data_IF_111040618193
#
_entry.id   IF_111040618193
#
_cell.length_a   1.000
_cell.length_b   1.000
_cell.length_c   1.000
_cell.angle_alpha   90.00
_cell.angle_beta   90.00
_cell.angle_gamma   90.00
#
_symmetry.space_group_name_H-M   'P 1'
#
loop_
_entity.id
_entity.type
_entity.pdbx_description
1 polymer ?
#
# COMPACT_ATOMS: atom_id res chain seq x y z
N UNK A 1 -2.84 21.18 12.19
CA UNK A 1 -3.05 20.57 11.99
C UNK A 1 -2.80 19.64 12.01
N UNK A 2 -2.84 19.17 11.64
CA UNK A 2 -3.06 18.48 10.78
C UNK A 2 -2.85 18.05 10.93
N UNK A 3 -2.12 17.98 11.20
CA UNK A 3 -2.27 17.25 10.80
C UNK A 3 -3.63 16.14 10.84
N UNK A 4 -3.25 16.26 10.29
CA UNK A 4 -3.82 15.07 10.32
C UNK A 4 -3.03 13.70 9.36
N UNK A 5 -3.80 12.67 9.55
CA UNK A 5 -3.12 10.87 9.46
C UNK A 5 -3.41 10.46 8.16
N UNK A 6 -2.81 10.47 7.05
CA UNK A 6 -3.20 10.46 5.96
C UNK A 6 -3.26 8.89 5.57
N UNK A 7 -4.29 8.33 5.13
CA UNK A 7 -4.37 6.50 5.29
C UNK A 7 -4.22 6.04 3.95
N UNK A 8 -3.71 5.17 3.62
CA UNK A 8 -3.90 4.28 2.47
C UNK A 8 -4.29 3.49 2.13
N UNK A 9 -5.12 2.73 1.41
CA UNK A 9 -6.16 1.53 1.34
C UNK A 9 -5.16 0.50 0.94
N UNK A 10 -5.06 -0.79 1.42
CA UNK A 10 -4.34 -2.04 0.97
C UNK A 10 -4.62 -2.30 -0.61
N UNK A 11 -5.20 -2.11 -0.88
CA UNK A 11 -6.26 -2.74 -2.01
C UNK A 11 -5.44 -2.09 -3.59
N UNK A 12 -5.11 -1.08 -3.55
CA UNK A 12 -3.94 -0.97 -4.45
C UNK A 12 -2.68 -1.60 -4.69
N UNK A 13 -2.37 -1.54 -4.19
CA UNK A 13 -1.10 -2.29 -3.88
C UNK A 13 -1.63 -4.23 -3.95
N UNK A 14 -2.73 -4.50 -3.25
CA UNK A 14 -3.04 -6.04 -3.86
C UNK A 14 -3.45 -6.05 -5.04
N UNK A 15 -3.98 -5.18 -5.89
CA UNK A 15 -4.07 -5.52 -7.03
C UNK A 15 -3.32 -5.18 -8.36
N UNK A 16 -2.28 -4.99 -8.13
CA UNK A 16 -1.05 -4.96 -8.45
C UNK A 16 -0.29 -6.34 -9.25
N UNK A 17 -0.93 -7.35 -7.96
CA UNK A 17 -0.53 -9.14 -8.65
C UNK A 17 -2.11 -9.33 -8.68
N UNK A 18 -0.85 -10.92 -9.48
CA UNK A 18 -2.39 -11.80 -10.07
C UNK A 18 -2.81 -12.58 -9.01
N UNK A 19 -4.17 -12.68 -8.89
CA UNK A 19 -4.58 -13.04 -7.74
C UNK A 19 -4.54 -14.98 -7.24
N UNK A 20 -3.90 -15.54 -8.37
CA UNK A 20 -3.41 -17.04 -7.91
C UNK A 20 -1.92 -16.88 -7.51
N UNK A 21 -1.18 -15.67 -7.45
CA UNK A 21 0.28 -15.32 -6.77
C UNK A 21 0.19 -15.58 -5.34
N UNK A 22 1.30 -16.14 -4.78
CA UNK A 22 1.09 -16.56 -3.43
C UNK A 22 1.06 -15.37 -2.39
N UNK A 23 0.68 -15.38 -1.15
CA UNK A 23 1.02 -14.73 0.03
C UNK A 23 2.05 -14.22 0.32
N UNK A 24 2.58 -14.92 0.03
CA UNK A 24 4.49 -15.08 0.70
C UNK A 24 5.53 -14.33 -0.48
N UNK A 25 4.97 -14.43 -1.25
CA UNK A 25 5.72 -14.13 -2.89
C UNK A 25 5.90 -12.52 -2.87
N UNK A 26 3.78 -12.28 -2.82
CA UNK A 26 3.82 -10.76 -2.47
C UNK A 26 4.40 -9.93 -1.06
N UNK A 27 4.68 -11.08 0.21
CA UNK A 27 5.11 -10.52 0.99
C UNK A 27 6.71 -10.26 0.78
N UNK A 28 7.52 -10.89 0.03
CA UNK A 28 8.80 -10.85 0.10
C UNK A 28 9.27 -9.20 -0.82
N UNK A 29 8.26 -9.00 -1.51
CA UNK A 29 8.26 -7.75 -2.31
C UNK A 29 8.58 -6.70 -1.52
N UNK A 30 7.30 -6.76 -0.70
CA UNK A 30 6.90 -5.59 0.66
C UNK A 30 8.49 -5.70 1.54
N UNK A 31 8.67 -7.03 1.74
CA UNK A 31 9.56 -7.16 3.56
C UNK A 31 8.84 -7.29 4.46
N UNK A 32 7.41 -7.61 4.35
CA UNK A 32 6.64 -8.36 5.45
C UNK A 32 6.46 -9.29 5.41
N UNK A 33 5.67 -9.87 6.73
CA UNK A 33 5.29 -11.29 7.01
C UNK A 33 4.49 -11.95 6.16
N UNK A 34 4.26 -13.22 5.89
CA UNK A 34 2.73 -13.42 4.74
C UNK A 34 1.73 -13.72 5.59
N UNK A 35 1.98 -13.23 6.71
CA UNK A 35 0.08 -13.06 7.87
C UNK A 35 -0.26 -11.95 7.29
N UNK A 36 0.69 -11.03 6.98
CA UNK A 36 -0.14 -9.33 6.83
C UNK A 36 -0.47 -9.54 5.34
N UNK A 37 0.21 -9.83 4.82
CA UNK A 37 -0.61 -10.14 2.77
C UNK A 37 -1.86 -11.16 2.61
N UNK A 38 -1.89 -12.07 3.96
CA UNK A 38 -2.94 -12.63 3.56
C UNK A 38 -3.82 -11.80 4.48
N UNK A 39 -4.05 -10.87 5.42
CA UNK A 39 -4.67 -9.85 5.89
C UNK A 39 -5.41 -8.73 4.92
N UNK A 40 -4.41 -8.46 4.25
CA UNK A 40 -4.75 -7.54 2.95
C UNK A 40 -5.21 -7.82 2.04
N UNK A 41 -5.44 -9.49 1.89
CA UNK A 41 -6.29 -9.70 0.87
C UNK A 41 -8.01 -10.70 1.31
N UNK A 42 -7.71 -10.88 2.60
CA UNK A 42 -9.02 -10.70 3.41
C UNK A 42 -9.84 -9.62 3.78
N UNK A 43 -9.23 -8.72 3.62
CA UNK A 43 -9.50 -7.10 3.87
C UNK A 43 -8.90 -6.40 3.47
N UNK A 44 -9.40 -5.77 2.06
CA UNK A 44 -8.56 -4.66 1.45
C UNK A 44 -9.12 -3.71 1.39
N UNK A 45 -9.70 -2.92 2.97
CA UNK A 45 -10.13 -2.12 3.18
C UNK A 45 -9.04 -1.45 4.72
N UNK A 46 -8.30 -2.08 4.77
CA UNK A 46 -7.47 -1.80 5.62
C UNK A 46 -5.95 -0.78 5.36
N UNK A 47 -6.09 -0.09 6.22
CA UNK A 47 -5.24 1.27 5.56
C UNK A 47 -3.90 1.31 6.19
N UNK A 48 -3.07 1.96 5.48
CA UNK A 48 -1.56 1.82 5.92
C UNK A 48 -1.05 3.36 6.06
N UNK A 49 -0.22 3.77 6.89
CA UNK A 49 0.20 5.25 7.02
C UNK A 49 0.93 5.50 5.17
N UNK A 50 1.20 6.91 5.71
CA UNK A 50 1.70 7.31 4.54
C UNK A 50 3.29 7.00 4.58
N UNK A 51 3.90 6.74 5.08
CA UNK A 51 5.35 6.27 5.23
C UNK A 51 5.28 4.87 4.99
N UNK A 52 4.18 3.77 5.02
CA UNK A 52 4.48 2.62 4.72
C UNK A 52 3.76 2.71 2.99
N UNK A 53 2.78 3.46 2.69
CA UNK A 53 2.48 3.54 1.48
C UNK A 53 3.69 3.82 0.77
N UNK A 54 4.28 4.86 0.66
CA UNK A 54 5.32 5.33 -0.24
C UNK A 54 6.51 4.13 0.08
N UNK A 55 7.30 3.60 1.15
CA UNK A 55 7.92 2.26 0.88
C UNK A 55 7.15 1.47 -0.35
N UNK A 56 6.40 1.08 0.37
CA UNK A 56 5.42 0.00 -0.68
C UNK A 56 5.91 0.15 -1.67
N UNK A 57 5.38 1.07 -2.32
CA UNK A 57 5.12 1.80 -3.87
C UNK A 57 6.64 1.73 -4.63
N UNK A 58 7.21 2.63 -3.63
CA UNK A 58 9.16 2.52 -4.18
C UNK A 58 9.40 1.18 -4.09
N UNK A 59 9.28 0.29 -3.32
CA UNK A 59 9.80 -1.46 -3.41
C UNK A 59 9.09 -1.74 -4.49
N UNK A 60 8.30 -1.56 -5.27
CA UNK A 60 7.88 -1.71 -6.41
C UNK A 60 8.15 -1.54 -8.00
N UNK A 61 8.74 -0.08 -7.78
CA UNK A 61 9.05 1.11 -8.73
C UNK A 61 8.00 1.79 -9.51
N UNK A 62 6.78 2.12 -8.09
CA UNK A 62 6.14 2.97 -8.44
C UNK A 62 5.84 3.72 -7.45
N UNK A 63 5.48 4.83 -8.12
CA UNK A 63 5.08 6.01 -7.55
C UNK A 63 3.60 6.35 -6.91
N UNK A 64 3.80 6.57 -5.37
CA UNK A 64 2.67 6.34 -4.87
C UNK A 64 1.56 7.15 -5.72
N UNK A 65 1.69 8.18 -5.97
CA UNK A 65 0.93 8.66 -6.95
C UNK A 65 -0.05 8.25 -8.01
N UNK A 66 0.50 6.84 -8.46
CA UNK A 66 -0.19 6.24 -9.34
C UNK A 66 -1.00 5.36 -9.15
N UNK A 67 -0.73 4.78 -7.39
CA UNK A 67 -1.90 3.95 -6.98
C UNK A 67 -2.77 4.50 -6.29
N UNK A 68 -2.52 5.73 -5.66
CA UNK A 68 -3.88 6.73 -4.58
C UNK A 68 -3.96 8.12 -5.50
N UNK A 69 -4.68 7.60 -5.71
CA UNK A 69 -5.55 9.38 -6.36
C UNK A 69 -4.84 10.81 -5.70
N UNK A 70 -5.53 10.11 -4.32
CA UNK A 70 -5.02 11.52 -3.44
C UNK A 70 -3.87 11.84 -3.26
N UNK A 71 -2.75 11.01 -3.31
CA UNK A 71 -1.50 11.13 -2.87
C UNK A 71 -0.78 12.85 -3.14
N UNK A 72 -1.07 13.50 -4.20
CA UNK A 72 -0.35 14.60 -4.36
C UNK A 72 -1.21 15.43 -3.82
N UNK A 73 -2.53 15.50 -3.91
CA UNK A 73 -3.26 16.44 -3.68
C UNK A 73 -3.26 16.41 -1.68
N UNK A 74 -2.69 15.11 -0.99
CA UNK A 74 -2.83 15.18 0.35
C UNK A 74 -1.22 15.74 0.79
N UNK A 75 -0.25 15.43 -0.24
CA UNK A 75 1.24 15.90 -0.18
C UNK A 75 1.43 17.60 -0.37
N UNK A 76 0.85 18.25 -1.56
CA UNK A 76 0.37 19.46 -1.54
C UNK A 76 0.08 20.03 -0.86
N UNK A 77 -1.35 19.97 0.68
CA UNK A 77 -1.48 20.60 1.80
C UNK A 77 -0.76 19.53 2.72
N UNK A 78 0.44 19.49 3.09
CA UNK A 78 1.51 18.54 4.16
C UNK A 78 1.71 20.18 4.64
#
# INVERSE_FOLDING_TARGET
MSKHKNRYTVKELINLFPPDLGAGAIADHFGVVRTTVSKWRNDPNITISEYAADRYAISLGIHPAELWMTWIDDGVNA
#
